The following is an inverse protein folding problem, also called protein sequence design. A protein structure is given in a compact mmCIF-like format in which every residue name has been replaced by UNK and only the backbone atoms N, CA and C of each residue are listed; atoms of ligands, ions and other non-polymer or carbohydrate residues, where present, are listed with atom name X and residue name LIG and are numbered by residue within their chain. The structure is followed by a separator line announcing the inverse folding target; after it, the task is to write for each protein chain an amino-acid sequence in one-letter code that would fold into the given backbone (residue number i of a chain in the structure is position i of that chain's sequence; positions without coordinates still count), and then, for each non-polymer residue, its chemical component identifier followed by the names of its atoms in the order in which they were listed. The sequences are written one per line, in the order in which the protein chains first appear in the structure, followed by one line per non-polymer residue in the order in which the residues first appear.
data_IF_747024668068
#
_entry.id   IF_747024668068
#
_cell.length_a   1.000
_cell.length_b   1.000
_cell.length_c   1.000
_cell.angle_alpha   90.00
_cell.angle_beta   90.00
_cell.angle_gamma   90.00
#
_symmetry.space_group_name_H-M   'P 1'
#
loop_
_entity.id
_entity.type
_entity.pdbx_description
1 polymer ?
#
# COMPACT_ATOMS: atom_id res chain seq x y z
N UNK A 1 16.53 -15.99 -28.40
CA UNK A 1 15.07 -15.32 -27.52
C UNK A 1 15.31 -15.17 -26.04
N UNK A 2 15.24 -13.55 -25.96
CA UNK A 2 15.75 -13.05 -24.33
C UNK A 2 14.49 -13.91 -23.29
N UNK A 3 14.87 -14.84 -22.42
CA UNK A 3 14.34 -14.77 -21.45
C UNK A 3 13.65 -13.89 -20.78
N UNK A 4 11.94 -13.81 -20.77
CA UNK A 4 10.62 -13.18 -19.92
C UNK A 4 11.60 -12.87 -18.74
N UNK A 5 11.67 -12.39 -17.85
CA UNK A 5 11.86 -12.24 -16.60
C UNK A 5 10.45 -12.60 -16.03
N UNK A 6 10.82 -13.54 -15.00
CA UNK A 6 9.48 -14.09 -14.31
C UNK A 6 9.40 -12.86 -13.12
N UNK A 7 9.56 -11.83 -13.15
CA UNK A 7 9.20 -10.58 -12.19
C UNK A 7 7.72 -10.24 -12.86
N UNK A 8 7.90 -9.92 -14.81
CA UNK A 8 6.72 -9.67 -15.44
C UNK A 8 5.31 -10.68 -15.70
N UNK A 9 5.52 -12.06 -14.74
CA UNK A 9 4.71 -13.31 -14.57
C UNK A 9 4.22 -12.80 -13.77
N UNK A 10 4.70 -12.01 -11.96
CA UNK A 10 4.23 -12.23 -10.72
C UNK A 10 3.18 -10.66 -11.10
N UNK A 11 3.59 -9.74 -11.42
CA UNK A 11 2.81 -8.81 -12.00
C UNK A 11 1.63 -8.75 -12.74
N UNK A 12 1.73 -9.97 -13.73
CA UNK A 12 0.58 -10.08 -14.65
C UNK A 12 -0.30 -11.21 -13.59
N UNK A 13 -0.26 -11.46 -13.03
CA UNK A 13 -0.94 -12.83 -11.65
C UNK A 13 -1.81 -11.93 -10.48
N UNK A 14 -1.79 -10.62 -10.55
CA UNK A 14 -2.06 -9.50 -9.39
C UNK A 14 -2.91 -8.61 -10.16
N UNK A 15 -2.85 -8.48 -11.69
CA UNK A 15 -3.97 -7.53 -12.12
C UNK A 15 -5.40 -7.74 -12.29
N UNK A 16 -5.85 -6.98 -11.90
CA UNK A 16 -7.57 -6.85 -11.88
C UNK A 16 -7.91 -7.38 -13.31
N UNK A 17 -8.50 -8.27 -13.45
CA UNK A 17 -9.35 -8.35 -14.94
C UNK A 17 -10.51 -7.81 -15.03
N UNK A 18 -10.95 -6.68 -15.99
CA UNK A 18 -11.73 -6.02 -16.15
C UNK A 18 -12.18 -4.33 -15.05
N UNK A 19 -11.30 -3.41 -15.45
CA UNK A 19 -11.40 -2.44 -15.02
C UNK A 19 -11.86 -0.95 -16.41
N UNK A 20 -12.96 -1.04 -16.61
CA UNK A 20 -13.48 0.24 -17.72
C UNK A 20 -12.52 1.57 -17.31
N UNK A 21 -12.15 1.67 -18.90
CA UNK A 21 -11.41 2.54 -19.15
C UNK A 21 -11.88 3.66 -19.37
N UNK A 22 -12.06 4.74 -17.82
CA UNK A 22 -12.38 6.15 -18.04
C UNK A 22 -11.06 6.91 -17.10
N UNK A 23 -9.91 7.14 -17.65
CA UNK A 23 -8.91 7.64 -17.21
C UNK A 23 -9.09 9.29 -17.06
N UNK A 24 -9.31 9.05 -15.80
CA UNK A 24 -8.80 10.66 -14.79
C UNK A 24 -7.50 10.61 -14.43
N UNK A 25 -6.69 11.48 -14.70
CA UNK A 25 -5.13 11.80 -14.90
C UNK A 25 -4.64 11.42 -13.35
N UNK A 26 -5.73 11.75 -12.42
CA UNK A 26 -5.09 11.80 -10.98
C UNK A 26 -5.64 10.54 -10.57
N UNK A 27 -5.75 9.52 -11.19
CA UNK A 27 -5.83 8.03 -10.51
C UNK A 27 -4.73 6.98 -10.96
N UNK A 28 -4.08 6.48 -10.17
CA UNK A 28 -2.83 5.34 -10.48
C UNK A 28 -3.17 4.39 -10.92
N UNK A 29 -1.76 3.84 -11.90
CA UNK A 29 -2.26 2.94 -13.04
C UNK A 29 -1.67 2.37 -12.82
N UNK A 30 -1.43 0.56 -13.25
CA UNK A 30 -0.40 -0.09 -13.31
C UNK A 30 0.60 0.44 -14.51
N UNK A 31 2.32 0.18 -14.53
CA UNK A 31 3.10 0.77 -15.40
C UNK A 31 3.11 2.44 -15.52
N UNK A 32 2.19 3.08 -14.94
CA UNK A 32 1.97 4.56 -15.22
C UNK A 32 3.14 5.25 -13.62
N UNK A 33 3.57 6.16 -13.37
CA UNK A 33 4.02 6.63 -12.34
C UNK A 33 2.84 7.21 -11.96
N UNK A 34 3.45 7.02 -10.68
CA UNK A 34 2.06 8.12 -9.54
C UNK A 34 1.56 9.59 -9.79
N UNK A 35 0.54 9.79 -9.84
CA UNK A 35 0.22 11.08 -9.73
C UNK A 35 1.11 12.29 -8.75
N UNK A 36 0.84 13.48 -9.20
CA UNK A 36 1.46 14.35 -7.71
C UNK A 36 0.64 13.67 -6.70
N UNK A 37 1.17 13.94 -5.07
CA UNK A 37 -0.09 14.07 -4.21
C UNK A 37 1.17 14.09 -2.68
N UNK A 38 0.35 14.73 -1.64
CA UNK A 38 0.83 15.26 -0.18
C UNK A 38 0.13 14.68 0.54
N UNK A 39 0.84 13.78 1.40
CA UNK A 39 0.44 13.05 3.33
C UNK A 39 0.81 13.17 4.16
N UNK A 40 0.10 13.50 5.08
CA UNK A 40 0.80 13.84 6.76
C UNK A 40 0.93 11.99 7.17
N UNK A 41 1.98 12.11 7.58
CA UNK A 41 2.33 10.57 8.30
C UNK A 41 2.65 10.90 10.27
N UNK A 42 2.46 9.92 10.73
CA UNK A 42 3.38 9.77 11.88
C UNK A 42 4.47 10.02 11.92
N UNK A 43 5.47 10.51 13.10
CA UNK A 43 6.02 10.42 13.50
C UNK A 43 7.09 12.60 12.33
N UNK A 44 5.77 12.86 11.74
CA UNK A 44 6.07 14.58 11.53
C UNK A 44 6.40 14.02 10.05
N UNK A 45 6.29 12.98 9.31
CA UNK A 45 6.83 13.22 7.90
C UNK A 45 6.16 13.31 7.11
N UNK A 46 6.23 14.16 5.62
CA UNK A 46 5.13 14.42 4.49
C UNK A 46 5.58 13.58 3.72
N UNK A 47 4.89 12.28 3.61
CA UNK A 47 4.77 11.36 2.55
C UNK A 47 4.22 12.32 0.99
N UNK A 48 5.67 12.45 -0.17
CA UNK A 48 4.99 13.18 -1.63
C UNK A 48 5.83 11.95 -2.39
N UNK A 49 5.75 11.26 -3.09
CA UNK A 49 6.15 10.63 -4.04
C UNK A 49 7.53 10.93 -3.97
N UNK A 50 8.13 12.60 -4.94
CA UNK A 50 9.37 12.28 -5.28
C UNK A 50 10.18 12.52 -3.47
N UNK A 51 9.04 12.46 -2.44
CA UNK A 51 10.46 12.75 -1.37
C UNK A 51 11.02 11.16 -1.26
N UNK A 52 11.00 10.05 -1.85
CA UNK A 52 11.18 8.54 -1.80
C UNK A 52 11.42 8.22 -2.76
N UNK A 53 11.73 8.93 -4.04
CA UNK A 53 12.93 8.43 -5.19
C UNK A 53 14.16 7.86 -4.91
N UNK A 54 14.05 6.53 -6.00
CA UNK A 54 14.97 6.01 -5.32
C UNK A 54 14.96 4.61 -4.32
N UNK A 55 13.77 4.91 -3.99
CA UNK A 55 12.93 3.82 -2.80
C UNK A 55 12.44 3.19 -3.32
N UNK A 56 11.77 1.87 -3.46
CA UNK A 56 10.88 1.48 -3.48
C UNK A 56 9.85 1.51 -2.15
N UNK A 57 8.69 1.99 -2.57
CA UNK A 57 7.21 2.38 -1.65
C UNK A 57 6.68 0.91 -1.64
N UNK A 58 6.33 0.63 -0.44
CA UNK A 58 4.89 -0.10 -0.21
C UNK A 58 3.65 1.05 0.88
N UNK A 59 2.58 0.85 -0.04
CA UNK A 59 1.40 1.49 0.54
C UNK A 59 0.40 0.40 1.18
N UNK A 60 0.17 0.45 1.96
CA UNK A 60 -1.22 -0.90 2.51
C UNK A 60 -2.22 -0.24 2.90
N UNK A 61 -3.37 -0.37 2.10
CA UNK A 61 -4.40 0.37 2.97
C UNK A 61 -5.27 -0.64 3.90
N UNK A 62 -5.46 -0.23 4.91
CA UNK A 62 -6.37 -1.05 6.00
C UNK A 62 -7.28 -0.04 6.48
N UNK A 63 -8.73 -0.60 6.73
CA UNK A 63 -9.94 -0.04 7.58
C UNK A 63 -9.87 0.66 8.36
N UNK A 64 -9.26 -0.02 9.97
CA UNK A 64 -9.12 0.96 11.10
C UNK A 64 -8.02 0.13 12.20
N UNK A 65 -7.16 1.26 12.73
CA UNK A 65 -6.57 1.14 14.03
C UNK A 65 -7.11 0.01 14.78
N UNK A 66 -6.50 -0.74 15.70
CA UNK A 66 -6.60 -1.48 16.48
C UNK A 66 -7.76 -2.39 16.40
N UNK A 67 -8.02 -2.70 15.00
CA UNK A 67 -9.06 -4.28 14.65
C UNK A 67 -8.23 -5.35 14.23
N UNK A 68 -8.74 -6.71 14.73
CA UNK A 68 -7.37 -7.53 14.78
C UNK A 68 -6.78 -7.50 13.61
N UNK A 69 -8.07 -7.56 12.24
CA UNK A 69 -7.36 -7.69 10.95
C UNK A 69 -5.66 -6.95 10.91
N UNK A 70 -6.32 -5.56 11.19
CA UNK A 70 -5.32 -4.45 10.79
C UNK A 70 -4.20 -4.36 11.83
N UNK A 71 -4.16 -5.32 12.77
CA UNK A 71 -3.22 -5.43 13.90
C UNK A 71 -2.43 -6.41 13.26
N UNK A 72 -2.92 -7.75 12.85
CA UNK A 72 -2.13 -8.81 12.75
C UNK A 72 -1.06 -8.70 11.25
N UNK A 73 -1.69 -7.80 10.39
CA UNK A 73 -1.04 -6.86 8.92
C UNK A 73 -0.17 -5.99 9.37
N UNK A 74 -0.12 -5.21 10.61
CA UNK A 74 0.84 -4.18 10.99
C UNK A 74 2.07 -5.30 11.51
N UNK A 75 1.84 -6.10 12.51
CA UNK A 75 2.47 -7.19 13.08
C UNK A 75 3.36 -7.70 12.04
N UNK A 76 2.91 -8.09 10.95
CA UNK A 76 3.60 -9.48 10.09
C UNK A 76 4.83 -7.67 9.23
N UNK A 77 4.18 -7.14 8.88
CA UNK A 77 4.92 -5.53 8.46
C UNK A 77 6.52 -5.50 8.70
N UNK A 78 5.87 -5.44 10.36
CA UNK A 78 6.55 -5.00 11.86
C UNK A 78 7.87 -6.22 11.52
N UNK A 79 7.48 -7.38 11.92
CA UNK A 79 8.42 -8.38 11.85
C UNK A 79 9.16 -8.75 10.57
N UNK A 80 8.89 -7.76 9.23
CA UNK A 80 9.88 -8.25 8.05
C UNK A 80 10.16 -7.11 7.22
N UNK A 81 10.33 -5.71 8.56
CA UNK A 81 10.80 -4.42 8.06
C UNK A 81 12.37 -4.79 7.96
N UNK A 82 12.63 -5.40 8.69
CA UNK A 82 14.56 -5.39 8.08
C UNK A 82 14.28 -6.01 6.74
N UNK A 83 13.55 -7.20 6.27
CA UNK A 83 13.59 -7.55 5.23
C UNK A 83 13.52 -6.67 3.97
N UNK A 84 12.51 -6.07 4.65
CA UNK A 84 12.16 -4.64 3.44
C UNK A 84 13.02 -3.68 2.98
N UNK A 85 13.89 -3.70 4.17
CA UNK A 85 14.85 -2.23 4.14
C UNK A 85 15.96 -2.66 3.59
N UNK A 86 16.51 -4.14 3.84
CA UNK A 86 17.80 -4.73 2.94
C UNK A 86 17.29 -4.87 1.14
N UNK A 87 15.70 -4.98 0.91
CA UNK A 87 15.33 -4.83 -0.53
C UNK A 87 15.05 -3.45 -1.13
N UNK A 88 15.67 -2.38 -0.21
CA UNK A 88 15.51 -0.58 -0.61
C UNK A 88 14.38 -0.72 -0.66
N UNK A 89 13.26 -1.03 0.27
CA UNK A 89 12.00 -0.83 0.17
C UNK A 89 11.77 -0.04 1.40
N UNK A 90 10.62 1.15 1.57
CA UNK A 90 10.04 1.86 2.56
C UNK A 90 8.50 1.31 2.63
N UNK A 91 8.04 1.02 4.27
CA UNK A 91 6.76 0.46 4.20
C UNK A 91 5.45 2.00 4.59
N UNK A 92 5.16 1.84 4.25
CA UNK A 92 3.75 3.12 5.18
C UNK A 92 2.53 1.86 4.95
N UNK A 93 1.81 2.51 6.18
CA UNK A 93 -0.12 1.89 6.23
C UNK A 93 -0.49 3.41 6.12
N UNK A 94 -1.77 3.01 5.42
CA UNK A 94 -2.73 4.55 5.12
C UNK A 94 -4.03 3.79 5.98
N UNK A 95 -4.77 4.82 6.40
CA UNK A 95 -6.42 4.48 6.92
C UNK A 95 -6.80 5.81 6.81
N UNK A 96 -8.15 5.92 7.31
CA UNK A 96 -8.80 7.35 7.70
C UNK A 96 -8.77 7.32 9.07
N UNK A 97 -7.88 6.72 9.58
CA UNK A 97 -7.95 7.06 11.14
C UNK A 97 -6.77 8.58 11.34
N UNK A 98 -7.36 9.23 12.51
CA UNK A 98 -6.45 10.54 12.69
C UNK A 98 -4.86 9.94 13.04
N UNK A 99 -3.68 11.11 13.40
CA UNK A 99 -2.68 11.31 13.52
C UNK A 99 -2.88 10.43 15.16
N UNK A 100 -3.49 11.12 16.29
CA UNK A 100 -3.80 11.09 17.42
C UNK A 100 -3.94 9.02 17.20
N UNK A 101 -4.81 8.74 17.05
CA UNK A 101 -5.10 7.31 16.77
C UNK A 101 -4.04 6.61 16.19
N UNK A 102 -3.27 6.97 14.88
CA UNK A 102 -2.09 6.45 14.44
C UNK A 102 -0.84 6.03 15.12
N UNK A 103 -0.37 7.40 16.19
CA UNK A 103 0.67 7.92 17.12
C UNK A 103 0.38 6.68 18.17
N UNK A 104 -0.83 6.56 18.93
CA UNK A 104 -0.80 5.47 20.15
C UNK A 104 -0.87 4.14 19.01
N UNK A 105 -1.44 3.68 18.16
CA UNK A 105 -1.53 2.15 17.34
C UNK A 105 0.11 1.76 16.98
N UNK A 106 0.76 2.79 16.53
CA UNK A 106 2.42 2.68 15.93
C UNK A 106 3.10 2.27 17.35
N UNK A 107 2.75 3.46 18.50
CA UNK A 107 3.76 3.40 19.76
C UNK A 107 3.46 1.77 20.09
N UNK A 108 2.17 1.29 20.69
CA UNK A 108 1.52 0.46 21.07
C UNK A 108 1.99 -1.30 20.36
N UNK A 109 2.48 -1.10 19.01
CA UNK A 109 3.11 -2.15 18.36
C UNK A 109 4.16 -2.10 18.10
N UNK A 110 4.92 -1.17 18.41
CA UNK A 110 6.76 -1.12 18.33
C UNK A 110 6.44 -0.75 16.55
N UNK A 111 6.11 0.15 15.68
CA UNK A 111 5.83 -0.26 14.54
C UNK A 111 7.38 0.42 14.11
N UNK A 112 7.78 0.07 13.18
CA UNK A 112 9.26 0.83 12.78
C UNK A 112 9.20 1.78 11.44
N UNK A 113 7.78 1.74 10.85
CA UNK A 113 7.50 2.43 9.80
C UNK A 113 5.83 3.56 10.37
N UNK A 114 6.14 4.45 9.32
CA UNK A 114 4.64 5.58 9.70
C UNK A 114 3.81 5.26 8.61
N UNK A 115 2.57 5.77 9.41
CA UNK A 115 1.25 5.71 9.47
C UNK A 115 0.55 7.10 9.07
N UNK A 116 0.14 6.68 7.38
CA UNK A 116 -0.41 7.73 7.43
C UNK A 116 -1.98 8.49 7.35
N UNK A 117 -2.13 9.49 7.71
CA UNK A 117 -3.64 10.29 8.06
C UNK A 117 -4.41 10.51 7.34
N UNK A 118 -5.28 9.85 6.63
CA UNK A 118 -5.98 9.92 5.24
C UNK A 118 -7.61 10.32 5.81
N UNK A 119 -7.57 11.33 6.75
CA UNK A 119 -9.03 11.69 7.37
C UNK A 119 -10.14 12.28 6.29
N UNK A 120 -9.19 12.89 5.47
CA UNK A 120 -10.30 13.75 4.52
C UNK A 120 -10.36 12.41 2.93
N UNK A 121 -10.34 11.24 3.27
CA UNK A 121 -9.97 10.15 1.96
C UNK A 121 -9.71 10.06 1.17
N UNK A 122 -8.53 11.02 0.93
CA UNK A 122 -7.70 12.08 -0.34
C UNK A 122 -7.09 10.65 -1.15
N UNK A 123 -6.73 9.94 -0.13
CA UNK A 123 -5.84 8.70 -0.81
C UNK A 123 -6.13 7.48 -1.18
N UNK A 124 -7.66 7.56 0.06
CA UNK A 124 -8.44 6.57 -0.21
C UNK A 124 -9.29 6.59 -1.47
N UNK A 125 -9.78 7.41 -1.89
CA UNK A 125 -10.54 7.58 -3.29
C UNK A 125 -9.40 7.99 -4.43
N UNK A 126 -8.19 8.16 -4.55
CA UNK A 126 -7.44 8.34 -5.29
C UNK A 126 -6.85 6.90 -6.06
N UNK A 127 -6.98 5.73 -4.87
CA UNK A 127 -6.45 4.54 -5.20
C UNK A 127 -7.46 3.84 -5.13
N UNK A 128 -9.51 4.20 -5.20
CA UNK A 128 -9.94 3.63 -5.45
C UNK A 128 -10.33 2.19 -4.81
N UNK A 129 -9.84 2.21 -3.48
CA UNK A 129 -9.98 1.23 -2.31
C UNK A 129 -11.48 1.76 -1.10
N UNK A 130 -12.12 2.71 -1.69
CA UNK A 130 -12.76 2.98 -1.06
C UNK A 130 -14.24 2.28 -1.41
N UNK A 131 -14.89 1.27 -0.81
CA UNK A 131 -15.97 0.50 -1.15
C UNK A 131 -17.32 0.66 -0.56
N UNK A 132 -18.68 0.41 -0.74
CA UNK A 132 -19.74 0.04 -0.73
C UNK A 132 -19.68 -1.11 0.41
N UNK A 133 -20.05 -1.24 1.49
CA UNK A 133 -20.54 -2.70 2.20
C UNK A 133 -21.77 -2.19 2.57
N UNK A 134 -22.21 -3.89 3.06
CA UNK A 134 -23.44 -3.99 3.63
C UNK A 134 -23.12 -4.18 5.39
N UNK A 135 -23.25 -3.25 6.89
CA UNK A 135 -22.69 -3.98 7.90
C UNK A 135 -24.59 -3.52 8.29
N UNK A 136 -25.25 -4.86 8.88
CA UNK A 136 -26.07 -5.01 10.13
C UNK A 136 -27.39 -4.16 9.21
N UNK A 137 -27.60 -4.77 7.97
CA UNK A 137 -28.54 -4.30 6.66
C UNK A 137 -28.17 -2.84 6.34
N UNK A 138 -27.32 -2.08 6.66
CA UNK A 138 -26.90 -0.77 6.25
C UNK A 138 -26.04 -0.81 5.19
N UNK A 139 -26.20 0.31 4.30
CA UNK A 139 -25.13 0.40 3.60
C UNK A 139 -23.83 1.53 3.70
N UNK A 140 -23.10 1.23 4.19
CA UNK A 140 -21.79 1.86 4.86
C UNK A 140 -20.19 1.63 3.84
N UNK A 141 -19.47 2.38 4.02
CA UNK A 141 -18.44 3.03 2.81
C UNK A 141 -16.95 2.35 3.94
N UNK A 142 -16.60 1.47 3.55
CA UNK A 142 -15.39 0.84 4.14
C UNK A 142 -13.90 1.22 3.45
N UNK A 143 -13.35 0.81 3.82
CA UNK A 143 -11.94 0.62 3.07
C UNK A 143 -11.64 -0.72 2.72
N UNK A 144 -11.34 -1.30 1.59
CA UNK A 144 -10.93 -2.47 0.83
C UNK A 144 -9.61 -2.66 1.28
N UNK A 145 -8.86 -3.75 1.48
CA UNK A 145 -7.68 -3.86 2.23
C UNK A 145 -6.73 -4.37 0.83
N UNK A 146 -5.85 -3.56 0.61
CA UNK A 146 -5.07 -3.09 -0.59
C UNK A 146 -3.62 -2.96 -0.08
N UNK A 147 -2.99 -3.39 -1.10
CA UNK A 147 -1.37 -3.19 -1.05
C UNK A 147 -0.49 -2.41 -2.04
N UNK A 148 -0.04 -1.57 -2.49
CA UNK A 148 0.58 -1.08 -3.49
C UNK A 148 2.04 -0.50 -3.11
N UNK A 149 2.50 -1.34 -4.90
CA UNK A 149 4.17 -1.15 -5.04
C UNK A 149 4.40 -0.60 -5.63
N UNK A 150 5.22 0.70 -5.65
CA UNK A 150 6.04 1.56 -6.27
C UNK A 150 7.60 1.58 -6.42
N UNK A 151 7.82 1.70 -7.31
CA UNK A 151 9.70 1.45 -7.90
C UNK A 151 10.45 2.35 -7.59
N UNK A 152 11.68 2.54 -7.33
CA UNK A 152 12.45 3.78 -7.17
C UNK A 152 11.86 4.56 -8.28
N UNK A 153 11.45 4.98 -9.27
CA UNK A 153 11.12 6.11 -10.12
C UNK A 153 9.85 6.34 -10.21
N UNK A 154 9.25 6.24 -9.29
CA UNK A 154 7.86 6.66 -8.94
C UNK A 154 6.44 5.51 -9.53
N UNK A 155 6.87 4.84 -10.20
CA UNK A 155 5.72 3.91 -11.24
C UNK A 155 5.27 2.63 -10.10
N UNK A 156 3.88 2.80 -10.79
CA UNK A 156 3.05 1.52 -9.99
C UNK A 156 3.64 0.51 -10.89
N UNK A 157 4.03 -0.77 -9.66
CA UNK A 157 4.28 -1.54 -10.42
C UNK A 157 3.45 -2.95 -10.51
N UNK A 158 2.86 -3.19 -9.17
CA UNK A 158 1.83 -4.25 -8.51
C UNK A 158 0.74 -3.67 -7.87
N UNK A 159 -0.38 -4.16 -7.92
CA UNK A 159 -1.28 -3.95 -6.48
C UNK A 159 -1.80 -5.30 -6.43
N UNK A 160 -2.31 -5.46 -5.10
CA UNK A 160 -3.00 -6.46 -4.55
C UNK A 160 -4.25 -6.07 -3.83
N UNK A 161 -5.77 -6.06 -4.37
CA UNK A 161 -6.92 -5.51 -3.58
C UNK A 161 -7.96 -6.93 -3.13
N UNK A 162 -8.61 -6.35 -2.00
CA UNK A 162 -9.44 -7.27 -1.54
C UNK A 162 -8.76 -8.39 -0.83
N UNK A 163 -7.43 -8.31 -0.67
CA UNK A 163 -6.53 -8.97 0.41
C UNK A 163 -7.03 -9.57 1.61
N UNK A 164 -6.82 -10.77 1.80
CA UNK A 164 -6.56 -11.64 3.20
C UNK A 164 -5.26 -11.40 3.88
N UNK A 165 -5.36 -11.00 4.77
CA UNK A 165 -3.83 -10.96 5.88
C UNK A 165 -3.00 -12.31 6.15
N UNK A 166 -3.83 -13.37 5.93
CA UNK A 166 -2.63 -14.87 5.80
C UNK A 166 -1.71 -14.39 4.27
N UNK A 167 -0.68 -14.81 4.67
CA UNK A 167 0.60 -15.08 3.54
C UNK A 167 0.59 -13.86 2.88
N UNK A 168 -0.13 -12.54 3.40
CA UNK A 168 0.13 -11.19 1.76
C UNK A 168 1.61 -10.33 2.56
N UNK A 169 1.91 -10.24 3.39
CA UNK A 169 3.03 -9.96 3.90
C UNK A 169 4.38 -10.49 3.37
N UNK A 170 4.26 -11.78 3.21
CA UNK A 170 5.38 -12.70 2.22
C UNK A 170 5.17 -12.40 1.13
N UNK A 171 3.90 -12.48 0.21
CA UNK A 171 4.05 -12.01 -1.16
C UNK A 171 4.41 -10.83 -1.45
N UNK A 172 3.71 -9.52 -0.78
CA UNK A 172 4.50 -8.21 -1.15
C UNK A 172 5.72 -8.10 -1.04
N UNK A 173 6.67 -9.13 -0.28
CA UNK A 173 8.07 -8.99 0.27
C UNK A 173 8.49 -9.71 -1.16
N UNK A 174 8.32 -11.09 -1.30
CA UNK A 174 8.66 -11.41 -2.72
C UNK A 174 8.58 -10.64 -4.09
N UNK A 175 7.37 -9.83 -3.69
CA UNK A 175 7.17 -9.01 -4.91
C UNK A 175 8.38 -7.90 -5.16
N UNK A 176 8.81 -7.60 -3.70
CA UNK A 176 9.76 -6.37 -3.89
C UNK A 176 11.52 -6.72 -4.16
N UNK A 177 11.29 -8.12 -3.92
CA UNK A 177 12.92 -8.86 -3.90
C UNK A 177 13.10 -9.22 -5.25
N UNK A 178 11.99 -9.23 -6.45
CA UNK A 178 11.89 -9.73 -7.61
C UNK A 178 12.01 -8.24 -8.08
N UNK A 179 11.33 -6.81 -7.93
CA UNK A 179 11.57 -5.71 -8.10
C UNK A 179 12.90 -5.40 -8.39
N UNK A 180 13.52 -5.66 -7.41
CA UNK A 180 15.03 -5.17 -6.69
C UNK A 180 16.05 -5.93 -8.04
N UNK A 181 16.02 -7.52 -7.88
CA UNK A 181 16.87 -8.11 -8.89
C UNK A 181 16.51 -7.85 -10.59
N UNK A 182 15.17 -7.12 -10.67
CA UNK A 182 14.89 -6.91 -12.36
C UNK A 182 15.53 -5.31 -12.68
N UNK A 183 15.96 -4.50 -11.61
CA UNK A 183 16.35 -3.64 -11.67
C UNK A 183 17.82 -3.20 -12.42
#
# INVERSE_FOLDING_TARGET
EPARSCASLIIRRYAPQGANEQHNSMTPALNKPLPEFEALATGGVKFTPQAFAGKTVVLYFYPKDNTPGCTTEAMQFRDHHKDFLKAGAVVFGVSRDNMASHEKFKQALELPFELIADTEEKLCHMFGVVKNKIMYGKKVKGIERSTFLIDPQGVLRAEWRGIKVAGHVDDVLKAVKLLKKAA
#
